data_IF_092692326154
#
_entry.id   IF_092692326154
#
_cell.length_a   1.000
_cell.length_b   1.000
_cell.length_c   1.000
_cell.angle_alpha   90.00
_cell.angle_beta   90.00
_cell.angle_gamma   90.00
#
_symmetry.space_group_name_H-M   'P 1'
#
loop_
_entity.id
_entity.type
_entity.pdbx_description
1 polymer ?
#
# COMPACT_ATOMS: atom_id res chain seq x y z
N UNK A 1 -30.77 -9.12 -46.93
CA UNK A 1 -30.33 -8.40 -46.75
C UNK A 1 -29.11 -8.20 -45.70
N UNK A 2 -27.46 -7.14 -45.93
CA UNK A 2 -26.62 -7.11 -45.45
C UNK A 2 -25.75 -6.33 -46.13
N UNK A 3 -25.40 -5.31 -46.54
CA UNK A 3 -24.71 -4.34 -47.57
C UNK A 3 -23.34 -4.74 -46.77
N UNK A 4 -22.24 -4.89 -46.84
CA UNK A 4 -20.59 -4.76 -46.65
C UNK A 4 -20.45 -3.56 -47.25
N UNK A 5 -20.00 -2.63 -46.16
CA UNK A 5 -19.52 -1.15 -45.98
C UNK A 5 -17.79 -1.52 -46.15
N UNK A 6 -17.22 -1.49 -46.62
CA UNK A 6 -15.52 -1.38 -46.95
C UNK A 6 -15.19 0.06 -46.72
N UNK A 7 -14.84 0.01 -45.52
CA UNK A 7 -14.17 1.34 -44.85
C UNK A 7 -12.92 1.26 -45.36
N UNK A 8 -12.64 2.37 -46.52
CA UNK A 8 -11.34 2.68 -47.00
C UNK A 8 -10.07 3.48 -45.96
N UNK A 9 -9.52 2.30 -45.96
CA UNK A 9 -7.69 3.35 -45.44
C UNK A 9 -7.60 4.08 -46.19
N UNK A 10 -7.62 5.85 -45.68
CA UNK A 10 -6.82 7.30 -46.03
C UNK A 10 -5.57 6.57 -46.32
N UNK A 11 -4.88 6.80 -47.45
CA UNK A 11 -3.65 6.94 -47.77
C UNK A 11 -3.61 8.22 -46.87
N UNK A 12 -2.19 8.20 -45.84
CA UNK A 12 -1.48 9.46 -45.22
C UNK A 12 -0.79 10.00 -46.68
N UNK A 13 -0.63 10.74 -47.21
CA UNK A 13 0.18 11.51 -48.13
C UNK A 13 1.37 12.26 -47.28
N UNK A 14 2.34 11.23 -46.68
CA UNK A 14 3.43 12.14 -46.10
C UNK A 14 4.54 13.18 -47.25
N UNK A 15 3.97 13.96 -46.92
CA UNK A 15 5.54 14.89 -48.06
C UNK A 15 6.39 14.91 -47.16
N UNK A 16 7.61 14.48 -48.16
CA UNK A 16 9.57 14.26 -48.25
C UNK A 16 10.21 15.31 -48.05
N UNK A 17 9.63 16.33 -47.09
CA UNK A 17 10.26 17.32 -46.37
C UNK A 17 11.17 16.85 -45.00
N UNK A 18 12.77 16.11 -45.62
CA UNK A 18 13.41 16.32 -44.48
C UNK A 18 13.32 16.87 -43.37
N UNK A 19 13.20 18.21 -43.47
CA UNK A 19 13.17 19.42 -42.11
C UNK A 19 12.14 19.29 -41.38
N UNK A 20 10.58 18.77 -42.08
CA UNK A 20 9.27 18.70 -41.81
C UNK A 20 9.56 17.31 -40.51
N UNK A 21 10.22 16.33 -41.12
CA UNK A 21 10.11 14.81 -40.73
C UNK A 21 11.11 14.98 -39.64
N UNK A 22 12.22 15.84 -39.33
CA UNK A 22 13.20 16.41 -37.82
C UNK A 22 12.07 17.49 -37.15
N UNK A 23 11.58 18.02 -36.92
CA UNK A 23 10.59 18.75 -35.98
C UNK A 23 9.35 17.84 -35.75
N UNK A 24 8.89 17.01 -36.49
CA UNK A 24 7.64 16.18 -35.98
C UNK A 24 8.46 15.08 -34.67
N UNK A 25 9.79 14.15 -35.41
CA UNK A 25 10.76 13.75 -34.67
C UNK A 25 10.75 13.98 -33.50
N UNK A 26 11.64 15.18 -33.43
CA UNK A 26 12.44 16.40 -31.74
C UNK A 26 10.64 16.69 -31.08
N UNK A 27 9.66 16.59 -31.91
CA UNK A 27 7.88 17.00 -30.68
C UNK A 27 7.53 15.35 -30.45
N UNK A 28 7.82 14.24 -31.17
CA UNK A 28 7.03 13.44 -30.13
C UNK A 28 8.27 13.12 -29.57
N UNK A 29 9.58 12.81 -29.32
CA UNK A 29 10.88 12.78 -27.97
C UNK A 29 10.30 13.62 -27.13
N UNK A 30 10.35 14.72 -27.20
CA UNK A 30 9.86 15.86 -26.37
C UNK A 30 8.49 15.27 -25.59
N UNK A 31 7.56 14.82 -26.33
CA UNK A 31 6.52 14.24 -25.65
C UNK A 31 6.58 13.19 -24.92
N UNK A 32 7.37 12.27 -25.34
CA UNK A 32 7.20 11.09 -24.55
C UNK A 32 8.42 11.45 -23.35
N UNK A 33 8.79 12.50 -23.70
CA UNK A 33 10.00 12.59 -22.39
C UNK A 33 8.61 13.09 -21.03
N UNK A 34 8.27 14.27 -21.59
CA UNK A 34 6.67 14.60 -20.49
C UNK A 34 6.05 13.49 -20.24
N UNK A 35 5.51 12.40 -20.93
CA UNK A 35 4.66 11.10 -20.53
C UNK A 35 5.32 10.52 -19.33
N UNK A 36 6.84 9.98 -19.45
CA UNK A 36 7.60 9.60 -18.53
C UNK A 36 7.75 10.22 -17.16
N UNK A 37 7.70 11.00 -17.21
CA UNK A 37 8.00 12.47 -16.24
C UNK A 37 6.81 12.23 -15.38
N UNK A 38 6.21 12.19 -16.31
CA UNK A 38 4.20 11.82 -15.37
C UNK A 38 3.88 10.95 -15.12
N UNK A 39 5.05 9.78 -15.37
CA UNK A 39 4.06 8.70 -14.79
C UNK A 39 5.04 8.32 -13.30
N UNK A 40 6.41 9.31 -13.34
CA UNK A 40 7.15 8.60 -12.23
C UNK A 40 6.18 9.58 -10.93
N UNK A 41 5.05 9.91 -10.81
CA UNK A 41 4.25 10.19 -9.94
C UNK A 41 4.14 8.91 -9.43
N UNK A 42 4.01 8.24 -9.96
CA UNK A 42 3.30 6.85 -8.69
C UNK A 42 4.09 6.96 -7.39
N UNK A 43 3.21 6.60 -6.41
CA UNK A 43 3.74 6.46 -5.28
C UNK A 43 4.14 4.97 -5.03
N UNK A 44 5.60 4.99 -4.60
CA UNK A 44 5.96 4.28 -4.57
C UNK A 44 5.25 3.18 -3.58
N UNK A 45 4.18 1.66 -3.96
CA UNK A 45 3.65 1.30 -3.44
C UNK A 45 4.50 0.24 -2.16
N UNK A 46 4.98 1.38 -0.98
CA UNK A 46 5.88 0.72 0.07
C UNK A 46 5.02 -0.67 0.00
N UNK A 47 5.60 -1.84 0.47
CA UNK A 47 4.98 -3.33 0.48
C UNK A 47 5.36 -3.05 2.29
N UNK A 48 4.36 -2.42 2.53
CA UNK A 48 4.20 -2.35 4.15
C UNK A 48 3.79 -4.27 4.22
N UNK A 49 4.84 -5.06 4.91
CA UNK A 49 4.38 -5.97 5.50
C UNK A 49 3.68 -5.68 6.76
N UNK A 50 2.67 -6.73 6.20
CA UNK A 50 1.34 -6.50 7.07
C UNK A 50 1.57 -7.38 8.27
N UNK A 51 1.13 -6.46 9.56
CA UNK A 51 1.75 -7.32 10.80
C UNK A 51 0.80 -8.33 10.99
N UNK A 52 -0.44 -8.22 10.85
CA UNK A 52 -1.77 -9.16 11.01
C UNK A 52 -2.86 -8.83 10.26
N UNK A 53 -3.53 -10.03 9.95
CA UNK A 53 -4.40 -10.16 8.89
C UNK A 53 -6.04 -9.91 9.80
N UNK A 54 -5.94 -10.76 11.20
CA UNK A 54 -7.17 -10.99 11.96
C UNK A 54 -6.84 -10.44 13.42
N UNK A 55 -7.81 -10.16 14.17
CA UNK A 55 -7.32 -9.63 15.81
C UNK A 55 -6.12 -10.64 16.49
N UNK A 56 -6.30 -11.90 16.28
CA UNK A 56 -6.02 -12.70 17.21
C UNK A 56 -4.48 -12.88 16.42
N UNK A 57 -3.73 -12.43 15.63
CA UNK A 57 -2.44 -12.12 15.17
C UNK A 57 -1.63 -11.08 16.10
N UNK A 58 -3.05 -10.61 16.55
CA UNK A 58 -1.86 -8.90 17.79
C UNK A 58 -2.11 -9.67 19.29
N UNK A 59 -0.97 -9.42 19.91
CA UNK A 59 -1.09 -9.78 21.04
C UNK A 59 0.17 -8.69 22.05
N UNK A 60 -0.31 -8.97 23.15
CA UNK A 60 0.72 -7.67 24.06
C UNK A 60 2.17 -7.94 23.93
N UNK A 61 2.64 -6.35 24.08
CA UNK A 61 4.22 -6.39 23.70
C UNK A 61 5.39 -6.80 24.53
N UNK A 62 4.51 -7.20 25.91
CA UNK A 62 4.88 -7.52 27.37
C UNK A 62 4.25 -8.36 27.84
N UNK A 63 5.01 -9.32 28.91
CA UNK A 63 3.80 -9.89 29.59
C UNK A 63 2.83 -9.32 30.53
N UNK A 64 3.62 -8.19 31.29
CA UNK A 64 2.70 -7.30 32.54
C UNK A 64 2.72 -5.98 32.34
N UNK A 65 2.17 -5.40 32.40
CA UNK A 65 1.56 -4.07 32.11
C UNK A 65 1.76 -3.80 30.74
N UNK A 66 1.26 -3.96 29.78
CA UNK A 66 1.68 -3.60 28.15
C UNK A 66 0.80 -2.55 27.94
N UNK A 67 1.70 -1.75 26.89
CA UNK A 67 1.20 -0.29 26.83
C UNK A 67 0.62 -0.37 25.36
N UNK A 68 1.23 -1.30 24.56
CA UNK A 68 1.44 -1.60 23.65
C UNK A 68 0.93 -3.37 22.56
N UNK A 69 0.78 -3.52 21.65
CA UNK A 69 0.45 -4.83 20.74
C UNK A 69 1.33 -4.88 19.80
N UNK A 70 1.95 -5.88 19.25
CA UNK A 70 2.53 -6.65 18.75
C UNK A 70 2.28 -7.65 17.67
N UNK A 71 2.32 -8.03 16.30
CA UNK A 71 2.25 -9.61 15.86
C UNK A 71 2.51 -10.57 16.34
N UNK A 72 2.10 -11.59 16.85
CA UNK A 72 2.26 -12.80 17.57
C UNK A 72 3.70 -13.47 17.42
N UNK A 73 3.69 -13.42 16.33
CA UNK A 73 5.38 -13.63 15.69
C UNK A 73 6.78 -13.12 16.56
N UNK A 74 6.32 -12.54 16.95
CA UNK A 74 6.89 -11.09 17.61
C UNK A 74 6.77 -11.23 19.49
N UNK A 75 5.60 -12.20 19.48
CA UNK A 75 5.20 -12.40 21.12
C UNK A 75 6.65 -12.59 22.05
N UNK A 76 6.49 -12.05 23.60
CA UNK A 76 7.36 -12.35 24.45
C UNK A 76 6.58 -13.48 25.12
N UNK A 77 8.02 -14.29 25.66
CA UNK A 77 8.10 -15.21 26.50
C UNK A 77 7.71 -15.23 27.53
N UNK A 78 5.99 -15.17 27.88
CA UNK A 78 5.46 -14.85 29.88
C UNK A 78 5.66 -16.38 30.44
N UNK A 79 6.59 -17.44 30.06
CA UNK A 79 6.13 -18.55 30.98
C UNK A 79 6.79 -18.62 32.54
N UNK A 80 7.59 -17.46 32.74
CA UNK A 80 8.46 -16.97 33.87
C UNK A 80 8.06 -16.08 34.51
N UNK A 81 7.26 -15.27 34.23
CA UNK A 81 6.55 -13.95 34.13
C UNK A 81 5.51 -13.73 35.41
N UNK A 82 6.43 -12.56 36.67
CA UNK A 82 5.26 -12.89 37.93
C UNK A 82 4.87 -11.09 37.89
N UNK A 83 3.49 -11.52 37.11
CA UNK A 83 2.86 -10.08 37.11
C UNK A 83 2.47 -9.35 38.63
N UNK A 84 2.03 -8.00 38.97
CA UNK A 84 1.48 -7.16 40.18
C UNK A 84 0.53 -7.52 39.61
N UNK A 85 -1.09 -7.61 40.30
CA UNK A 85 -2.31 -7.59 40.82
C UNK A 85 -2.72 -5.97 40.27
N UNK A 86 -1.61 -5.45 40.41
CA UNK A 86 -2.17 -3.65 40.42
C UNK A 86 -2.56 -3.43 38.62
N UNK A 87 -3.65 -2.76 38.02
CA UNK A 87 -3.87 -2.17 37.05
C UNK A 87 -3.13 -1.36 36.46
N UNK A 88 -1.77 -1.46 35.81
CA UNK A 88 -0.83 0.03 35.49
C UNK A 88 -1.48 0.28 34.45
N UNK A 89 -1.52 -0.61 33.38
CA UNK A 89 -1.80 0.05 31.61
C UNK A 89 -3.38 -0.27 31.56
N UNK A 90 -3.64 0.59 30.49
CA UNK A 90 -5.02 0.37 29.46
C UNK A 90 -5.29 -1.33 29.01
N UNK A 91 -4.34 -1.89 28.87
CA UNK A 91 -4.21 -3.10 28.55
C UNK A 91 -4.58 -4.13 29.63
N UNK A 92 -4.27 -3.64 30.70
CA UNK A 92 -3.93 -4.80 31.65
C UNK A 92 -5.61 -4.94 32.36
N UNK A 93 -6.58 -4.03 32.28
CA UNK A 93 -7.80 -3.94 33.37
C UNK A 93 -9.03 -4.23 32.29
N UNK A 94 -8.72 -4.94 31.19
CA UNK A 94 -9.84 -4.85 30.26
C UNK A 94 -10.66 -3.97 29.56
N UNK A 95 -10.32 -2.87 29.58
CA UNK A 95 -10.56 -1.58 29.50
C UNK A 95 -10.04 -1.59 27.79
N UNK A 96 -8.98 -2.37 27.19
CA UNK A 96 -8.65 -2.29 26.20
C UNK A 96 -7.92 -3.31 26.03
N UNK A 97 -8.05 -3.74 24.42
CA UNK A 97 -7.73 -5.16 23.60
C UNK A 97 -6.77 -4.45 22.68
N UNK A 98 -5.81 -6.11 22.06
CA UNK A 98 -4.70 -6.01 20.80
C UNK A 98 -5.77 -6.39 19.82
N UNK A 99 -5.99 -5.38 18.88
CA UNK A 99 -6.88 -5.84 17.30
C UNK A 99 -6.56 -5.35 16.16
N UNK A 100 -6.19 -6.03 14.88
CA UNK A 100 -5.44 -5.73 13.72
C UNK A 100 -6.62 -4.31 13.08
N UNK A 101 -5.80 -3.27 12.99
CA UNK A 101 -6.54 -1.99 12.26
C UNK A 101 -5.21 -2.07 11.13
N UNK A 102 -5.85 -1.86 9.99
CA UNK A 102 -5.10 -1.46 8.92
C UNK A 102 -3.94 -2.15 8.75
N UNK A 103 -3.83 -3.78 9.14
CA UNK A 103 -2.72 -4.41 8.75
C UNK A 103 -1.61 -4.04 9.93
N UNK A 104 -1.69 -3.78 10.85
CA UNK A 104 -1.18 -3.26 12.01
C UNK A 104 -1.78 -3.49 13.51
N UNK A 105 -0.57 -3.89 14.43
CA UNK A 105 -1.45 -3.83 15.67
C UNK A 105 -1.73 -2.89 16.55
N UNK A 106 -3.02 -3.21 16.37
CA UNK A 106 -3.42 -1.64 17.50
C UNK A 106 -4.08 -1.73 18.76
N UNK A 107 -3.88 -0.74 19.81
CA UNK A 107 -4.73 -0.67 21.17
C UNK A 107 -5.99 -0.33 20.85
N UNK A 108 -6.88 -0.94 21.05
CA UNK A 108 -8.16 -0.39 20.79
C UNK A 108 -9.18 -0.32 21.99
N UNK A 109 -9.55 0.45 22.45
CA UNK A 109 -10.97 0.43 23.74
C UNK A 109 -11.64 0.03 23.48
N UNK A 110 -12.69 -0.64 24.79
CA UNK A 110 -13.48 -1.48 24.04
C UNK A 110 -15.04 -1.39 24.86
N UNK A 111 -14.89 0.12 25.06
CA UNK A 111 -16.17 0.98 25.84
C UNK A 111 -17.02 0.99 25.18
#
# INVERSE_FOLDING_TARGET
MKIKKKKGIKKVRITHNKSLLYVIAVLFVLFIIVIILAMKNSPEKEDVVSECNIDTDCVPDTCCHPESCVAKDLAPDCTSAFCSLECSSVLDCEASSCSCVNNKCEVINNK
#
